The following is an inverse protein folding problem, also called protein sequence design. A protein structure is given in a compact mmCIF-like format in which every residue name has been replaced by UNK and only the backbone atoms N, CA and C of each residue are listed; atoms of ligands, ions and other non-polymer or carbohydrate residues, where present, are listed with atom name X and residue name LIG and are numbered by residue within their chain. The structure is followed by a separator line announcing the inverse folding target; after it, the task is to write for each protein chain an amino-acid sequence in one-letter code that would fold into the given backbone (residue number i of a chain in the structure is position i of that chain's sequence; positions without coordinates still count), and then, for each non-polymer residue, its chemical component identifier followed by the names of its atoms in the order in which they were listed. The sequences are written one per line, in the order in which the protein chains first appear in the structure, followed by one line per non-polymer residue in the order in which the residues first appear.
data_IF_197320118779
#
_entry.id   IF_197320118779
#
_cell.length_a   1.000
_cell.length_b   1.000
_cell.length_c   1.000
_cell.angle_alpha   90.00
_cell.angle_beta   90.00
_cell.angle_gamma   90.00
#
_symmetry.space_group_name_H-M   'P 1'
#
loop_
_entity.id
_entity.type
_entity.pdbx_description
1 polymer ?
#
# COMPACT_ATOMS: atom_id res chain seq x y z
N UNK A 1 -19.07 13.51 33.99
CA UNK A 1 -18.34 12.45 34.70
C UNK A 1 -18.48 11.11 33.29
N UNK A 2 -17.02 11.00 33.33
CA UNK A 2 -16.65 10.30 31.90
C UNK A 2 -16.66 10.47 30.93
N UNK A 3 -15.22 11.09 30.49
CA UNK A 3 -14.70 11.30 29.28
C UNK A 3 -14.81 9.74 28.08
N UNK A 4 -15.98 9.39 27.47
CA UNK A 4 -15.55 8.07 26.91
C UNK A 4 -14.14 8.43 26.27
N UNK A 5 -13.04 8.22 26.24
CA UNK A 5 -12.43 7.28 25.52
C UNK A 5 -12.93 6.60 24.57
N UNK A 6 -13.21 7.66 22.98
CA UNK A 6 -13.05 6.45 22.45
C UNK A 6 -12.27 5.33 21.84
N UNK A 7 -11.92 3.98 22.46
CA UNK A 7 -11.09 3.27 22.15
C UNK A 7 -11.12 2.84 20.83
N UNK A 8 -10.60 3.11 19.79
CA UNK A 8 -10.26 2.27 18.63
C UNK A 8 -10.18 1.05 18.93
N UNK A 9 -11.37 0.37 18.18
CA UNK A 9 -11.30 -1.03 18.40
C UNK A 9 -10.05 -2.04 18.19
N UNK A 10 -9.66 -2.46 19.37
CA UNK A 10 -8.18 -3.21 19.00
C UNK A 10 -7.99 -4.15 18.57
N UNK A 11 -9.24 -4.80 17.31
CA UNK A 11 -9.18 -5.93 16.47
C UNK A 11 -9.20 -4.91 14.91
N UNK A 12 -9.27 -3.50 14.82
CA UNK A 12 -9.09 -2.87 13.74
C UNK A 12 -7.63 -2.49 13.63
N UNK A 13 -6.99 -2.27 15.10
CA UNK A 13 -5.27 -2.23 15.14
C UNK A 13 -4.78 -3.45 14.58
N UNK A 14 -4.82 -4.52 15.03
CA UNK A 14 -4.19 -5.65 14.69
C UNK A 14 -4.30 -5.79 13.10
N UNK A 15 -5.39 -5.77 12.53
CA UNK A 15 -5.66 -6.04 11.21
C UNK A 15 -4.72 -5.03 10.43
N UNK A 16 -4.79 -3.77 10.90
CA UNK A 16 -3.90 -3.01 10.25
C UNK A 16 -2.43 -3.10 10.19
N UNK A 17 -1.90 -3.59 11.61
CA UNK A 17 -0.57 -3.95 11.20
C UNK A 17 -0.40 -5.38 11.01
N UNK A 18 -1.19 -6.03 10.83
CA UNK A 18 -0.91 -7.23 9.99
C UNK A 18 -1.07 -6.69 8.30
N UNK A 19 -1.95 -6.23 7.94
CA UNK A 19 -1.91 -5.61 6.44
C UNK A 19 -0.56 -4.81 6.32
N UNK A 20 0.18 -4.55 7.09
CA UNK A 20 1.55 -3.40 6.72
C UNK A 20 2.18 -4.74 6.74
N UNK A 21 2.44 -5.62 7.89
CA UNK A 21 3.81 -6.26 7.87
C UNK A 21 3.35 -7.18 6.66
N UNK A 22 2.35 -7.49 5.93
CA UNK A 22 1.89 -8.38 4.80
C UNK A 22 2.22 -7.53 3.25
N UNK A 23 2.36 -6.41 3.53
CA UNK A 23 2.57 -5.85 2.24
C UNK A 23 3.81 -5.51 1.50
N UNK A 24 4.16 -5.73 0.91
CA UNK A 24 5.50 -5.63 0.34
C UNK A 24 5.58 -4.35 -0.66
N UNK A 25 4.57 -4.15 -1.90
CA UNK A 25 4.11 -3.04 -1.97
C UNK A 25 2.45 -2.98 -2.73
N UNK A 26 2.34 -1.47 -2.35
CA UNK A 26 1.08 -1.42 -2.19
C UNK A 26 0.73 -0.08 -1.63
N UNK A 27 -0.50 0.00 -1.07
CA UNK A 27 -1.26 1.08 -0.50
C UNK A 27 -2.88 0.21 0.57
N UNK A 28 -2.61 1.07 1.70
CA UNK A 28 -3.69 0.96 2.92
C UNK A 28 -4.68 1.72 2.97
N UNK A 29 -5.93 2.10 2.26
CA UNK A 29 -6.78 2.71 2.85
C UNK A 29 -7.54 2.81 3.61
N UNK A 30 -7.81 3.22 4.95
CA UNK A 30 -8.35 3.30 5.98
C UNK A 30 -9.70 4.56 5.86
N UNK A 31 -10.94 3.93 6.03
CA UNK A 31 -11.95 5.13 5.67
C UNK A 31 -12.61 5.28 7.42
N UNK A 32 -12.58 6.32 7.94
CA UNK A 32 -13.38 6.52 8.94
C UNK A 32 -14.78 7.77 8.89
N UNK A 33 -15.99 7.38 9.51
CA UNK A 33 -17.07 7.66 9.53
C UNK A 33 -17.46 8.02 10.94
N UNK A 34 -17.96 9.18 11.35
CA UNK A 34 -18.73 9.21 12.99
C UNK A 34 -17.49 8.62 13.92
N UNK A 35 -16.35 8.97 13.87
CA UNK A 35 -14.92 8.70 14.64
C UNK A 35 -14.60 7.15 14.62
N UNK A 36 -15.03 6.18 13.97
CA UNK A 36 -15.47 4.89 14.02
C UNK A 36 -14.95 4.21 12.49
N UNK A 37 -13.99 3.21 12.41
CA UNK A 37 -13.34 2.86 10.95
C UNK A 37 -14.18 2.23 10.89
N UNK A 38 -14.98 2.60 9.05
CA UNK A 38 -16.09 1.90 8.95
C UNK A 38 -15.51 0.54 7.60
N UNK A 39 -13.74 1.10 7.23
CA UNK A 39 -13.99 -0.03 6.12
C UNK A 39 -12.03 0.29 5.69
N UNK A 40 -11.53 -0.72 5.57
CA UNK A 40 -10.11 -0.98 5.60
C UNK A 40 -10.23 -1.61 4.32
N UNK A 41 -9.15 -0.88 3.49
CA UNK A 41 -8.96 -1.71 1.80
C UNK A 41 -7.31 -2.07 1.58
N UNK A 42 -6.80 -3.23 1.48
CA UNK A 42 -5.65 -3.34 0.94
C UNK A 42 -5.23 -3.59 -0.42
N UNK A 43 -4.65 -2.62 -1.04
CA UNK A 43 -4.32 -2.82 -2.38
C UNK A 43 -2.73 -3.19 -2.79
N UNK A 44 -2.40 -4.46 -3.94
CA UNK A 44 -1.44 -4.94 -4.04
C UNK A 44 -0.93 -4.28 -5.27
N UNK A 45 0.52 -3.69 -5.78
CA UNK A 45 1.01 -3.16 -7.03
C UNK A 45 2.58 -3.83 -7.01
N UNK A 46 1.97 -4.69 -7.65
CA UNK A 46 3.04 -5.82 -8.61
C UNK A 46 3.70 -5.08 -9.77
N UNK A 47 5.08 -4.52 -9.47
CA UNK A 47 5.71 -4.19 -10.77
C UNK A 47 6.78 -4.60 -11.28
N UNK A 48 6.27 -5.38 -12.52
CA UNK A 48 6.61 -5.96 -13.64
C UNK A 48 7.88 -4.88 -14.33
N UNK A 49 9.19 -5.59 -13.52
CA UNK A 49 10.31 -4.59 -14.19
C UNK A 49 10.24 -5.08 -15.71
N UNK A 50 9.79 -4.08 -16.40
CA UNK A 50 10.34 -3.75 -17.89
C UNK A 50 11.53 -3.93 -18.27
N UNK A 51 11.74 -5.50 -18.48
CA UNK A 51 13.49 -5.47 -19.22
C UNK A 51 13.83 -4.28 -19.88
N UNK A 52 14.38 -3.75 -19.21
CA UNK A 52 15.50 -2.49 -20.77
C UNK A 52 16.08 -3.77 -21.65
N UNK A 53 15.68 -3.94 -22.68
CA UNK A 53 16.30 -4.39 -23.61
C UNK A 53 17.00 -3.67 -23.77
N UNK A 54 17.82 -3.10 -24.03
CA UNK A 54 19.43 -2.24 -24.14
C UNK A 54 19.33 -2.57 -25.67
N UNK A 55 18.61 -2.51 -26.66
CA UNK A 55 18.85 -2.05 -28.00
C UNK A 55 20.53 -1.83 -28.30
N UNK A 56 21.08 -2.29 -28.24
CA UNK A 56 22.11 -1.98 -28.95
C UNK A 56 21.79 -1.54 -30.06
N UNK A 57 21.82 0.22 -30.57
CA UNK A 57 22.25 0.79 -31.50
C UNK A 57 23.89 1.23 -32.07
N UNK A 58 23.40 -0.12 -32.99
CA UNK A 58 24.87 -0.48 -33.47
C UNK A 58 25.26 1.14 -34.24
N UNK A 59 26.58 1.90 -33.81
CA UNK A 59 26.84 2.85 -34.44
C UNK A 59 27.15 2.82 -35.98
N UNK A 60 26.55 3.30 -37.04
CA UNK A 60 26.92 3.03 -38.59
C UNK A 60 28.38 4.18 -38.61
N UNK A 61 29.37 3.44 -39.13
CA UNK A 61 30.57 3.80 -39.05
C UNK A 61 30.42 4.77 -40.28
N UNK A 62 30.71 6.16 -39.79
CA UNK A 62 31.12 7.28 -41.16
C UNK A 62 31.85 6.99 -41.81
N UNK A 63 31.70 7.22 -42.96
CA UNK A 63 32.96 6.55 -44.36
C UNK A 63 34.09 7.64 -44.22
#
# INVERSE_FOLDING_TARGET
MSSKNKKIDQEVIDKIVSFLENIEFGTIQITVHDSQVTQIEKGEKYRFSVKKSNQQINEVPNN
#
